data_IF_925615824673
#
_entry.id   IF_925615824673
#
_cell.length_a   1.000
_cell.length_b   1.000
_cell.length_c   1.000
_cell.angle_alpha   90.00
_cell.angle_beta   90.00
_cell.angle_gamma   90.00
#
_symmetry.space_group_name_H-M   'P 1'
#
loop_
_entity.id
_entity.type
_entity.pdbx_description
1 polymer ?
#
# COMPACT_ATOMS: atom_id res chain seq x y z
N UNK A 1 -0.12 -7.46 -8.43
CA UNK A 1 -0.64 -6.53 -9.20
C UNK A 1 -1.62 -6.04 -7.84
N UNK A 2 -1.10 -4.52 -7.67
CA UNK A 2 -1.37 -3.50 -6.66
C UNK A 2 -1.78 -2.10 -7.52
N UNK A 3 -2.85 -2.01 -6.81
CA UNK A 3 -3.35 -0.47 -7.19
C UNK A 3 -3.64 0.59 -5.99
N UNK A 4 -2.76 1.58 -5.99
CA UNK A 4 -2.52 2.83 -5.15
C UNK A 4 -3.92 3.81 -5.05
N UNK A 5 -4.98 3.80 -4.23
CA UNK A 5 -5.78 4.71 -4.67
C UNK A 5 -5.52 5.94 -3.45
N UNK A 6 -5.39 7.19 -4.17
CA UNK A 6 -5.34 8.91 -3.61
C UNK A 6 -6.72 9.11 -3.93
N UNK A 7 -6.72 10.37 -3.04
CA UNK A 7 -8.02 11.28 -3.60
C UNK A 7 -8.31 11.71 -4.99
N UNK A 8 -9.04 11.32 -5.75
CA UNK A 8 -9.10 11.37 -6.93
C UNK A 8 -7.77 10.77 -7.98
N UNK A 9 -6.58 10.05 -7.56
CA UNK A 9 -5.63 9.64 -8.29
C UNK A 9 -5.26 7.91 -8.31
N UNK A 10 -5.48 7.58 -9.59
CA UNK A 10 -5.07 5.77 -8.92
C UNK A 10 -3.90 5.63 -9.46
N UNK A 11 -2.88 5.02 -9.18
CA UNK A 11 -1.09 4.52 -9.86
C UNK A 11 -2.01 2.89 -9.44
N UNK A 12 -1.31 2.30 -10.64
CA UNK A 12 -1.41 0.78 -10.89
C UNK A 12 0.39 0.44 -10.51
N UNK A 13 0.73 -0.60 -9.49
CA UNK A 13 2.07 -1.13 -9.77
C UNK A 13 2.16 -2.56 -9.90
N UNK A 14 2.96 -3.02 -10.24
CA UNK A 14 3.14 -4.57 -11.15
C UNK A 14 2.98 -5.18 -9.31
N UNK A 15 3.87 -5.08 -8.86
CA UNK A 15 5.28 -5.58 -7.68
C UNK A 15 4.93 -4.54 -6.34
N UNK A 16 5.65 -5.75 -5.41
CA UNK A 16 5.23 -5.11 -3.58
C UNK A 16 6.45 -4.03 -3.88
N UNK A 17 7.63 -4.17 -4.55
CA UNK A 17 8.93 -3.13 -4.97
C UNK A 17 8.16 -1.89 -5.21
N UNK A 18 7.80 -1.99 -6.22
CA UNK A 18 7.27 -1.15 -6.91
C UNK A 18 6.17 0.20 -7.09
N UNK A 19 4.96 -0.96 -5.62
CA UNK A 19 4.45 -0.08 -5.00
C UNK A 19 5.01 0.70 -3.77
N UNK A 20 6.10 0.08 -3.05
CA UNK A 20 6.77 0.76 -1.92
C UNK A 20 7.35 1.78 -2.19
N UNK A 21 7.88 1.68 -3.48
CA UNK A 21 8.88 2.54 -3.85
C UNK A 21 7.99 3.97 -4.66
N UNK A 22 6.88 3.80 -4.85
CA UNK A 22 6.15 4.82 -5.15
C UNK A 22 5.15 5.40 -3.90
N UNK A 23 4.73 4.90 -3.30
CA UNK A 23 4.32 5.15 -2.11
C UNK A 23 5.54 6.07 -1.07
N UNK A 24 6.72 5.76 -1.43
CA UNK A 24 7.54 6.27 -0.01
C UNK A 24 7.62 7.78 -1.44
N UNK A 25 8.32 8.06 -2.17
CA UNK A 25 8.48 8.97 -2.73
C UNK A 25 7.63 9.78 -3.05
N UNK A 26 6.02 9.26 -3.70
CA UNK A 26 5.22 10.41 -3.79
C UNK A 26 3.95 10.41 -2.80
N UNK A 27 4.15 9.79 -1.96
CA UNK A 27 2.79 9.54 -0.90
C UNK A 27 3.42 9.98 0.27
N UNK A 28 4.82 10.73 0.44
CA UNK A 28 4.67 11.06 2.27
C UNK A 28 3.72 11.92 2.00
N UNK A 29 3.59 11.74 3.67
CA UNK A 29 3.19 12.78 4.65
C UNK A 29 1.31 12.69 4.37
N UNK A 30 0.77 11.40 3.86
CA UNK A 30 -0.21 11.19 2.83
C UNK A 30 -1.00 9.70 3.10
N UNK A 31 -2.16 9.70 3.99
CA UNK A 31 -3.05 8.28 3.90
C UNK A 31 -3.60 7.99 2.63
N UNK A 32 -3.68 6.54 2.07
CA UNK A 32 -3.72 6.02 1.08
C UNK A 32 -4.30 4.88 1.30
N UNK A 33 -5.44 4.72 0.29
CA UNK A 33 -5.75 2.82 0.02
C UNK A 33 -4.98 2.31 -1.24
N UNK A 34 -4.22 1.23 -0.59
CA UNK A 34 -3.72 0.08 -1.04
C UNK A 34 -4.71 -1.34 -1.54
N UNK A 35 -4.61 -1.17 -2.75
CA UNK A 35 -5.48 -2.59 -3.30
C UNK A 35 -5.17 -3.26 -3.80
N UNK A 36 -5.41 -4.72 -3.66
CA UNK A 36 -4.79 -5.75 -4.34
C UNK A 36 -5.40 -7.42 -4.08
N UNK A 37 -5.17 -8.26 -5.19
CA UNK A 37 -5.52 -9.88 -5.50
C UNK A 37 -4.73 -10.46 -4.34
N UNK A 38 -5.21 -10.94 -3.58
CA UNK A 38 -4.93 -12.22 -3.09
C UNK A 38 -4.55 -13.13 -3.82
N UNK A 39 -3.42 -14.49 -4.02
CA UNK A 39 -3.79 -15.97 -4.81
C UNK A 39 -4.45 -16.97 -4.66
N UNK A 40 -5.11 -16.44 -3.76
CA UNK A 40 -6.90 -17.12 -3.86
C UNK A 40 -8.26 -16.22 -4.61
N UNK A 41 -7.50 -14.88 -5.33
CA UNK A 41 -8.36 -14.32 -6.07
C UNK A 41 -9.70 -13.10 -5.53
N UNK A 42 -9.10 -13.09 -3.65
CA UNK A 42 -9.73 -11.85 -3.16
C UNK A 42 -9.15 -10.83 -3.30
N UNK A 43 -10.16 -9.77 -3.68
CA UNK A 43 -9.79 -8.32 -3.49
C UNK A 43 -9.46 -7.87 -2.36
N UNK A 44 -8.30 -7.45 -1.15
CA UNK A 44 -8.12 -6.71 -0.17
C UNK A 44 -8.12 -5.53 -0.23
N UNK A 45 -7.98 -4.80 0.89
CA UNK A 45 -7.69 -3.45 0.60
C UNK A 45 -6.97 -2.99 1.70
N UNK A 46 -6.10 -2.02 1.93
CA UNK A 46 -5.45 -2.30 2.89
C UNK A 46 -5.28 -0.08 2.73
N UNK A 47 -5.65 0.53 4.48
CA UNK A 47 -5.22 1.63 4.30
C UNK A 47 -3.69 2.02 4.69
N UNK A 48 -3.03 2.42 4.66
CA UNK A 48 -1.96 2.72 5.15
C UNK A 48 -1.15 4.16 5.26
N UNK A 49 -0.88 4.69 6.08
CA UNK A 49 0.14 6.08 6.02
C UNK A 49 1.16 6.03 5.87
N UNK A 50 1.60 6.89 5.35
CA UNK A 50 3.08 7.37 4.62
C UNK A 50 3.81 8.37 5.51
N UNK A 51 4.28 8.01 6.79
CA UNK A 51 5.21 9.08 7.83
C UNK A 51 6.27 10.27 6.21
N UNK A 52 6.38 10.87 7.55
CA UNK A 52 6.93 12.00 6.16
C UNK A 52 8.90 11.13 6.07
N UNK A 53 9.19 10.32 6.78
CA UNK A 53 10.18 9.81 6.26
C UNK A 53 10.52 8.63 5.55
N UNK A 54 8.85 8.60 4.78
CA UNK A 54 8.48 7.45 4.09
C UNK A 54 8.17 6.37 4.49
N UNK A 55 8.21 6.01 6.10
CA UNK A 55 8.11 4.65 6.56
C UNK A 55 5.77 4.48 5.70
N UNK A 56 5.83 3.04 6.03
CA UNK A 56 4.49 2.75 5.01
C UNK A 56 3.84 2.06 6.69
N UNK A 57 3.15 2.12 7.01
CA UNK A 57 2.59 1.66 8.28
C UNK A 57 0.94 1.78 8.06
N UNK A 58 0.57 0.97 9.02
CA UNK A 58 -1.65 1.16 8.69
C UNK A 58 -2.17 2.09 8.99
N UNK A 59 -3.01 2.58 8.65
CA UNK A 59 -3.98 3.52 8.79
C UNK A 59 -4.76 3.60 10.01
N UNK A 60 -5.26 2.38 9.89
CA UNK A 60 -6.17 1.70 11.11
C UNK A 60 -5.40 0.90 12.24
N UNK A 61 -5.97 0.72 13.45
CA UNK A 61 -5.15 -0.12 14.35
C UNK A 61 -3.88 -0.18 14.94
N UNK A 62 -3.07 -0.58 15.04
CA UNK A 62 -1.61 -0.91 16.06
C UNK A 62 -0.85 -0.35 14.87
N UNK A 63 -0.83 0.96 13.67
CA UNK A 63 0.08 1.38 12.76
C UNK A 63 1.00 0.60 12.72
N UNK A 64 1.27 -0.79 12.58
CA UNK A 64 2.30 -1.71 12.15
C UNK A 64 2.83 -1.27 10.70
N UNK A 65 4.01 -1.50 10.63
CA UNK A 65 4.60 -1.74 9.33
C UNK A 65 3.99 -2.37 8.19
N UNK A 66 3.44 -2.07 7.10
CA UNK A 66 3.13 -2.82 6.07
C UNK A 66 3.75 -3.74 5.12
N UNK A 67 4.39 -5.12 5.44
CA UNK A 67 4.58 -5.48 4.45
C UNK A 67 4.12 -6.52 3.26
N UNK A 68 4.10 -5.77 2.11
CA UNK A 68 3.12 -6.00 1.11
C UNK A 68 3.64 -7.57 0.43
N UNK A 69 4.96 -7.89 0.93
CA UNK A 69 5.51 -9.43 -0.11
C UNK A 69 5.00 -10.42 0.93
N UNK A 70 4.60 -10.42 1.90
CA UNK A 70 3.77 -11.25 2.69
C UNK A 70 2.46 -11.45 2.86
N UNK A 71 1.56 -10.06 2.56
CA UNK A 71 0.31 -10.08 2.19
C UNK A 71 0.18 -10.75 0.66
N UNK A 72 0.97 -11.09 -0.16
CA UNK A 72 0.63 -11.55 -1.69
C UNK A 72 1.16 -13.47 -1.13
N UNK A 73 1.92 -13.53 -0.22
CA UNK A 73 2.10 -14.86 -0.43
C UNK A 73 1.32 -16.38 0.70
N UNK A 74 0.38 -15.26 1.18
CA UNK A 74 -1.16 -16.26 1.58
C UNK A 74 -2.42 -15.83 0.96
#
# INVERSE_FOLDING_TARGET
MFTIRSFGQRRHCETAATLHGALASEYRGRSVAVQFRTPRGLKRSVFVDVTEDGLIVESYGERRAVDFEQCVAY
#
